data_IF_926551652130
#
_entry.id   IF_926551652130
#
_cell.length_a   1.000
_cell.length_b   1.000
_cell.length_c   1.000
_cell.angle_alpha   90.00
_cell.angle_beta   90.00
_cell.angle_gamma   90.00
#
_symmetry.space_group_name_H-M   'P 1'
#
loop_
_entity.id
_entity.type
_entity.pdbx_description
1 polymer ?
#
# COMPACT_ATOMS: atom_id res chain seq x y z
N UNK A 1 1.46 -48.45 11.70
CA UNK A 1 0.33 -47.72 12.44
C UNK A 1 0.18 -47.96 13.45
N UNK A 2 1.10 -47.76 14.51
CA UNK A 2 0.44 -48.11 15.81
C UNK A 2 1.20 -47.15 16.89
N UNK A 3 2.16 -46.10 16.34
CA UNK A 3 2.85 -45.41 17.50
C UNK A 3 2.10 -43.57 17.30
N UNK A 4 0.78 -43.71 16.42
CA UNK A 4 0.20 -42.13 16.38
C UNK A 4 -0.78 -41.97 16.97
N UNK A 5 -1.42 -43.48 18.07
CA UNK A 5 -2.63 -43.45 18.43
C UNK A 5 -2.91 -42.99 19.96
N UNK A 6 -1.55 -43.44 20.85
CA UNK A 6 -1.54 -43.02 21.74
C UNK A 6 -1.49 -41.57 22.20
N UNK A 7 -0.49 -40.62 20.99
CA UNK A 7 -0.54 -39.03 22.13
C UNK A 7 -1.90 -38.08 21.55
N UNK A 8 -2.43 -38.83 20.97
CA UNK A 8 -4.07 -38.08 20.96
C UNK A 8 -5.05 -38.09 22.17
N UNK A 9 -5.27 -39.42 22.41
CA UNK A 9 -5.53 -39.74 23.89
C UNK A 9 -5.61 -39.14 25.00
N UNK A 10 -4.12 -38.62 25.07
CA UNK A 10 -3.46 -38.05 26.40
C UNK A 10 -3.67 -36.27 26.66
N UNK A 11 -4.36 -35.81 24.96
CA UNK A 11 -4.76 -34.38 25.33
C UNK A 11 -5.82 -34.58 25.21
N UNK A 12 -6.91 -35.39 24.90
CA UNK A 12 -8.41 -35.13 25.08
C UNK A 12 -8.78 -35.41 27.00
N UNK A 13 -7.77 -35.66 27.35
CA UNK A 13 -8.25 -36.23 28.80
C UNK A 13 -8.28 -34.95 30.09
N UNK A 14 -7.85 -33.90 29.64
CA UNK A 14 -7.61 -32.35 30.57
C UNK A 14 -8.35 -31.76 30.04
N UNK A 15 -9.59 -31.80 29.02
CA UNK A 15 -10.35 -30.99 28.85
C UNK A 15 -12.43 -30.99 28.80
N UNK A 16 -12.56 -32.58 29.14
CA UNK A 16 -13.64 -32.84 29.10
C UNK A 16 -14.13 -33.71 30.44
N UNK A 17 -15.30 -33.15 31.15
CA UNK A 17 -16.09 -33.93 32.26
C UNK A 17 -16.97 -35.37 31.88
N UNK A 18 -16.59 -36.45 32.55
CA UNK A 18 -16.99 -37.88 32.03
C UNK A 18 -18.21 -37.75 32.15
N UNK A 19 -18.80 -37.60 31.07
CA UNK A 19 -20.69 -38.12 30.89
C UNK A 19 -21.26 -38.05 29.42
N UNK A 20 -20.62 -38.77 27.91
CA UNK A 20 -20.91 -39.32 27.22
C UNK A 20 -19.78 -39.94 26.21
N UNK A 21 -20.25 -41.17 26.46
CA UNK A 21 -19.74 -42.31 25.70
C UNK A 21 -20.00 -42.02 24.19
N UNK A 22 -19.93 -41.65 23.29
CA UNK A 22 -20.37 -41.75 22.23
C UNK A 22 -19.54 -42.73 21.40
N UNK A 23 -20.57 -44.27 20.93
CA UNK A 23 -19.60 -45.06 20.40
C UNK A 23 -19.90 -44.98 18.76
N UNK A 24 -18.83 -44.79 18.09
CA UNK A 24 -19.26 -44.11 16.50
C UNK A 24 -18.36 -45.23 15.45
N UNK A 25 -18.91 -46.33 15.74
CA UNK A 25 -18.28 -47.36 14.40
C UNK A 25 -18.47 -46.98 13.34
N UNK A 26 -17.45 -46.35 13.02
CA UNK A 26 -17.10 -45.57 11.75
C UNK A 26 -16.40 -46.82 10.53
N UNK A 27 -16.59 -47.49 9.69
CA UNK A 27 -16.51 -48.39 8.62
C UNK A 27 -15.20 -47.56 8.09
N UNK A 28 -14.36 -48.53 7.67
CA UNK A 28 -13.14 -47.49 6.86
C UNK A 28 -12.88 -46.43 5.75
N UNK A 29 -13.95 -47.08 5.49
CA UNK A 29 -14.46 -45.23 3.94
C UNK A 29 -15.00 -43.99 4.91
N UNK A 30 -15.65 -44.27 5.72
CA UNK A 30 -16.04 -43.26 6.90
C UNK A 30 -14.63 -42.52 7.43
N UNK A 31 -14.12 -43.93 8.23
CA UNK A 31 -13.22 -42.98 8.53
C UNK A 31 -11.89 -42.14 7.83
N UNK A 32 -12.04 -42.71 6.43
CA UNK A 32 -10.86 -41.46 5.48
C UNK A 32 -11.58 -40.59 5.00
N UNK A 33 -12.48 -40.51 5.06
CA UNK A 33 -13.91 -39.12 4.52
C UNK A 33 -13.54 -38.36 5.69
N UNK A 34 -13.52 -38.62 7.07
CA UNK A 34 -13.70 -38.09 8.23
C UNK A 34 -12.32 -37.08 7.94
N UNK A 35 -11.04 -37.61 7.74
CA UNK A 35 -9.81 -37.29 8.42
C UNK A 35 -9.36 -36.56 6.29
N UNK A 36 -10.20 -36.71 5.60
CA UNK A 36 -9.75 -35.90 4.32
C UNK A 36 -10.59 -34.51 4.54
N UNK A 37 -11.81 -34.33 5.36
CA UNK A 37 -12.55 -33.13 6.07
C UNK A 37 -11.31 -32.51 7.34
N UNK A 38 -10.93 -33.41 8.37
CA UNK A 38 -10.30 -32.54 8.75
C UNK A 38 -8.95 -31.82 8.71
N UNK A 39 -8.17 -32.48 7.51
CA UNK A 39 -7.04 -31.95 6.70
C UNK A 39 -7.37 -30.55 5.99
N UNK A 40 -8.80 -30.50 5.41
CA UNK A 40 -9.24 -29.77 4.20
C UNK A 40 -9.31 -28.67 5.32
N UNK A 41 -9.92 -28.53 6.56
CA UNK A 41 -10.30 -27.99 7.84
C UNK A 41 -9.11 -27.15 8.00
N UNK A 42 -7.77 -28.28 8.47
CA UNK A 42 -6.63 -28.13 8.75
C UNK A 42 -6.00 -27.15 7.76
N UNK A 43 -5.64 -27.32 6.57
CA UNK A 43 -5.15 -26.95 5.52
C UNK A 43 -5.96 -25.55 5.96
N UNK A 44 -7.28 -25.43 5.41
CA UNK A 44 -8.11 -24.18 5.41
C UNK A 44 -7.44 -22.94 6.77
N UNK A 45 -7.29 -23.59 7.88
CA UNK A 45 -7.31 -22.78 8.63
C UNK A 45 -5.58 -22.68 8.77
N UNK A 46 -4.84 -23.32 8.32
CA UNK A 46 -3.41 -23.17 7.98
C UNK A 46 -3.31 -21.80 7.30
N UNK A 47 -4.01 -21.80 5.74
CA UNK A 47 -3.53 -20.74 4.59
C UNK A 47 -4.62 -19.54 5.71
N UNK A 48 -5.85 -19.75 6.43
CA UNK A 48 -5.82 -18.26 7.15
C UNK A 48 -4.95 -18.05 8.28
N UNK A 49 -4.15 -18.64 9.05
CA UNK A 49 -2.82 -18.26 9.83
C UNK A 49 -1.91 -17.68 9.23
N UNK A 50 -1.40 -18.50 8.06
CA UNK A 50 -0.27 -17.77 7.22
C UNK A 50 -0.87 -16.34 6.51
N UNK A 51 -1.83 -16.97 5.65
CA UNK A 51 -2.33 -15.25 5.26
C UNK A 51 -2.26 -13.83 6.24
N UNK A 52 -2.83 -14.16 7.39
CA UNK A 52 -2.75 -13.06 9.09
C UNK A 52 -1.62 -12.47 9.20
N UNK A 53 -0.28 -13.22 9.32
CA UNK A 53 1.02 -12.75 9.74
C UNK A 53 1.38 -11.84 8.79
N UNK A 54 0.71 -11.79 7.63
CA UNK A 54 1.13 -10.32 6.76
C UNK A 54 0.71 -8.97 6.86
N UNK A 55 -0.64 -9.20 7.85
CA UNK A 55 -1.28 -8.24 7.59
C UNK A 55 -1.43 -7.27 8.35
N UNK A 56 -0.10 -6.83 9.71
CA UNK A 56 -0.09 -6.11 10.80
C UNK A 56 0.00 -4.94 10.67
N UNK A 57 -0.98 -4.23 11.74
CA UNK A 57 -1.05 -3.05 11.77
C UNK A 57 -0.01 -2.54 13.13
N UNK A 58 1.17 -1.56 12.66
CA UNK A 58 2.50 -1.69 13.24
C UNK A 58 1.87 -0.04 14.17
N UNK A 59 1.93 0.29 15.47
CA UNK A 59 1.41 1.36 16.11
C UNK A 59 2.73 2.22 16.07
N UNK A 60 2.63 3.85 14.94
CA UNK A 60 3.65 4.34 14.64
C UNK A 60 3.89 5.87 15.79
N UNK A 61 2.47 6.20 15.96
CA UNK A 61 1.85 7.39 17.23
C UNK A 61 0.73 7.17 17.95
N UNK A 62 -0.14 7.68 18.59
CA UNK A 62 -0.79 7.20 19.73
C UNK A 62 -1.94 6.63 19.40
N UNK A 63 -2.47 6.94 18.25
CA UNK A 63 -3.62 6.68 17.57
C UNK A 63 -3.69 6.80 16.10
N UNK A 64 -2.05 6.26 15.09
CA UNK A 64 -2.06 6.08 14.37
C UNK A 64 -1.12 4.67 14.09
N UNK A 65 -1.46 4.24 12.87
CA UNK A 65 -1.19 2.84 12.56
C UNK A 65 -1.09 2.58 11.38
N UNK A 66 0.39 1.81 11.03
CA UNK A 66 0.53 1.40 9.89
C UNK A 66 0.84 0.05 9.15
N UNK A 67 0.13 -0.63 8.19
CA UNK A 67 0.37 -1.97 7.85
C UNK A 67 1.38 -1.50 6.48
N UNK A 68 2.38 -2.21 6.67
CA UNK A 68 3.63 -2.32 6.03
C UNK A 68 4.04 -3.36 4.86
N UNK A 69 3.24 -2.67 3.21
CA UNK A 69 3.24 -3.84 2.50
C UNK A 69 4.45 -4.58 2.38
N UNK A 70 4.89 -5.71 1.54
CA UNK A 70 6.16 -5.92 1.07
C UNK A 70 6.57 -5.75 -0.11
N UNK A 71 8.01 -5.01 -0.34
CA UNK A 71 8.52 -4.60 -1.58
C UNK A 71 8.28 -4.90 -2.65
N UNK A 72 8.26 -6.23 -3.27
CA UNK A 72 7.81 -6.49 -4.00
C UNK A 72 6.69 -6.21 -5.12
N UNK A 73 6.65 -5.99 -6.49
CA UNK A 73 5.18 -6.02 -7.36
C UNK A 73 4.42 -6.85 -6.96
N UNK A 74 3.12 -6.73 -7.47
CA UNK A 74 2.24 -7.07 -7.36
C UNK A 74 2.22 -8.81 -7.94
N UNK A 75 1.85 -10.08 -6.96
CA UNK A 75 2.15 -11.06 -7.84
C UNK A 75 1.36 -12.06 -7.01
N UNK A 76 0.68 -13.09 -7.87
CA UNK A 76 0.16 -13.97 -7.16
C UNK A 76 0.20 -14.58 -5.91
N UNK A 77 1.39 -14.53 -5.28
CA UNK A 77 1.45 -14.93 -3.89
C UNK A 77 1.15 -13.66 -3.12
N UNK A 78 1.61 -12.23 -3.18
CA UNK A 78 1.02 -11.57 -2.29
C UNK A 78 -0.35 -10.91 -2.50
N UNK A 79 -0.91 -11.53 -3.55
CA UNK A 79 -2.39 -11.27 -4.04
C UNK A 79 -2.72 -9.61 -4.51
N UNK A 80 -1.30 -8.87 -4.87
CA UNK A 80 -1.61 -7.68 -4.73
C UNK A 80 -0.94 -6.44 -3.84
N UNK A 81 -1.03 -7.15 -2.51
CA UNK A 81 -0.51 -6.61 -1.12
C UNK A 81 1.06 -5.78 -1.69
N UNK A 82 1.07 -4.32 -1.97
CA UNK A 82 2.14 -4.02 -1.54
C UNK A 82 2.50 -2.44 -1.30
N UNK A 83 1.05 -1.92 -0.97
CA UNK A 83 1.60 -0.65 -0.15
C UNK A 83 1.48 -0.34 1.03
N UNK A 84 1.32 0.77 1.55
CA UNK A 84 1.36 1.21 3.12
C UNK A 84 -0.23 1.31 3.39
N UNK A 85 -0.99 0.59 3.92
CA UNK A 85 -2.34 1.38 4.53
C UNK A 85 -2.42 1.78 5.72
N UNK A 86 -2.97 2.83 6.24
CA UNK A 86 -3.07 3.73 6.90
C UNK A 86 -4.27 3.30 8.06
N UNK A 87 -4.05 3.03 9.75
CA UNK A 87 -5.27 3.47 10.23
C UNK A 87 -5.45 4.28 11.19
N UNK A 88 -6.26 5.22 11.28
CA UNK A 88 -6.71 6.20 12.72
C UNK A 88 -7.60 5.68 13.34
N UNK A 89 -7.45 5.52 14.50
CA UNK A 89 -8.30 5.12 15.41
C UNK A 89 -8.80 6.51 16.24
N UNK A 90 -9.94 7.42 15.91
CA UNK A 90 -10.61 8.59 16.56
C UNK A 90 -11.59 8.44 18.17
N UNK A 91 -12.03 9.56 18.30
CA UNK A 91 -13.02 8.80 19.45
C UNK A 91 -14.17 8.82 18.86
N UNK A 92 -15.10 8.86 17.67
CA UNK A 92 -16.13 8.50 17.00
C UNK A 92 -16.13 7.73 15.73
N UNK A 93 -15.01 7.45 15.38
CA UNK A 93 -14.66 6.37 14.14
C UNK A 93 -13.23 6.17 13.99
N UNK A 94 -13.07 5.04 12.72
CA UNK A 94 -11.77 5.12 12.50
C UNK A 94 -11.68 5.95 11.27
N UNK A 95 -10.73 5.53 10.35
CA UNK A 95 -10.30 6.28 9.37
C UNK A 95 -8.73 5.18 8.67
N UNK A 96 -9.22 4.95 7.45
CA UNK A 96 -8.27 4.02 6.66
C UNK A 96 -7.98 4.91 5.89
N UNK A 97 -6.52 5.08 5.71
CA UNK A 97 -5.77 5.31 4.50
C UNK A 97 -5.22 4.84 3.05
N UNK A 98 -5.57 4.40 2.23
CA UNK A 98 -4.94 3.60 0.80
C UNK A 98 -5.19 1.90 1.67
N UNK A 99 -6.85 1.62 1.18
CA UNK A 99 -6.63 0.45 1.99
C UNK A 99 -5.79 -0.57 0.95
N UNK A 100 -5.66 -0.47 0.05
CA UNK A 100 -4.90 -1.65 -0.85
C UNK A 100 -5.50 -1.85 -2.21
N UNK A 101 -4.88 -2.68 -3.05
CA UNK A 101 -4.85 -3.25 -4.26
C UNK A 101 -6.35 -3.90 -4.74
N UNK A 102 -6.74 -4.50 -3.68
CA UNK A 102 -7.88 -5.40 -4.22
C UNK A 102 -8.82 -5.75 -3.44
N UNK A 103 -9.97 -6.30 -3.61
CA UNK A 103 -11.24 -6.82 -2.54
C UNK A 103 -10.51 -7.86 -1.65
N UNK A 104 -9.92 -8.25 -1.82
CA UNK A 104 -8.95 -9.44 -0.85
C UNK A 104 -8.32 -8.84 0.36
N UNK A 105 -7.37 -7.90 -0.16
CA UNK A 105 -6.41 -6.97 0.70
C UNK A 105 -7.09 -6.24 1.60
N UNK A 106 -9.00 -5.16 0.94
CA UNK A 106 -8.97 -4.47 1.24
C UNK A 106 -9.72 -5.31 2.70
N UNK A 107 -10.10 -6.30 2.43
CA UNK A 107 -11.02 -7.82 3.63
C UNK A 107 -9.79 -8.47 4.63
N UNK A 108 -8.50 -8.16 4.55
CA UNK A 108 -7.46 -8.30 5.04
C UNK A 108 -7.41 -6.91 5.89
N UNK A 109 -7.62 -5.93 5.44
CA UNK A 109 -6.82 -4.70 6.10
C UNK A 109 -8.01 -4.27 6.80
N UNK A 110 -9.30 -4.93 6.75
CA UNK A 110 -10.55 -4.55 7.59
C UNK A 110 -10.44 -5.39 8.67
N UNK A 111 -10.02 -6.77 8.42
CA UNK A 111 -9.78 -7.66 9.23
C UNK A 111 -8.71 -7.69 10.73
N UNK A 112 -7.81 -6.80 10.01
CA UNK A 112 -6.53 -5.99 10.87
C UNK A 112 -6.39 -4.85 11.70
N UNK A 113 -7.85 -4.37 10.85
CA UNK A 113 -8.48 -3.44 11.90
C UNK A 113 -9.81 -3.61 13.08
N UNK A 114 -10.15 -4.52 12.83
CA UNK A 114 -11.04 -5.33 13.96
C UNK A 114 -10.02 -5.66 14.90
N UNK A 115 -9.19 -6.07 15.02
CA UNK A 115 -8.10 -6.51 15.77
C UNK A 115 -7.83 -5.41 16.88
N UNK A 116 -7.76 -4.07 16.34
CA UNK A 116 -7.45 -2.74 17.06
C UNK A 116 -8.38 -2.43 17.41
N UNK A 117 -9.59 -1.98 16.92
CA UNK A 117 -10.80 -1.20 17.58
C UNK A 117 -11.98 -1.90 16.88
N UNK A 118 -13.03 -1.51 17.13
CA UNK A 118 -14.75 -2.14 16.89
C UNK A 118 -15.11 -0.83 16.81
N UNK A 119 -14.61 0.74 16.15
CA UNK A 119 -14.87 1.61 15.86
C UNK A 119 -15.61 1.48 14.25
N UNK A 120 -16.87 2.12 13.65
CA UNK A 120 -17.12 1.96 12.40
C UNK A 120 -16.04 2.89 11.70
N UNK A 121 -15.56 2.46 10.59
CA UNK A 121 -14.93 3.31 9.37
C UNK A 121 -15.94 3.91 8.76
N UNK A 122 -15.23 5.64 9.29
CA UNK A 122 -15.82 6.72 8.77
C UNK A 122 -15.40 7.54 7.37
N UNK A 123 -14.02 7.14 7.77
CA UNK A 123 -13.36 8.13 6.34
C UNK A 123 -12.65 6.73 5.48
N UNK A 124 -12.15 7.06 4.45
CA UNK A 124 -11.26 6.84 3.86
C UNK A 124 -10.63 7.84 2.56
N UNK A 125 -9.17 8.04 3.04
CA UNK A 125 -8.26 8.99 1.78
C UNK A 125 -7.56 7.88 0.81
N UNK A 126 -7.58 8.75 -0.04
CA UNK A 126 -7.00 7.71 -1.42
C UNK A 126 -5.77 9.08 -1.95
N UNK A 127 -4.92 8.47 -1.77
CA UNK A 127 -3.27 9.32 -1.66
C UNK A 127 -3.70 9.87 -3.60
N UNK A 128 -3.57 8.75 -4.72
CA UNK A 128 -3.48 9.02 -5.89
C UNK A 128 -3.84 7.73 -6.67
N UNK A 129 -3.99 7.97 -7.77
CA UNK A 129 -4.76 7.13 -8.97
C UNK A 129 -4.57 5.84 -9.21
N UNK A 130 -2.99 5.52 -8.80
CA UNK A 130 -2.89 4.00 -8.84
C UNK A 130 -3.20 2.64 -7.89
N UNK A 131 -4.13 1.46 -8.66
CA UNK A 131 -4.78 1.30 -7.86
C UNK A 131 -4.35 0.31 -6.58
N UNK A 132 -3.27 0.14 -6.83
CA UNK A 132 -2.87 -0.53 -5.45
C UNK A 132 -3.28 0.26 -4.62
N UNK A 133 -3.47 1.84 -4.19
CA UNK A 133 -3.78 2.09 -3.04
C UNK A 133 -5.08 1.81 -2.60
N UNK A 134 -6.27 2.02 -3.76
CA UNK A 134 -7.47 2.31 -3.18
C UNK A 134 -8.54 1.44 -3.79
N UNK A 135 -8.10 0.17 -4.39
CA UNK A 135 -8.97 -0.42 -5.14
C UNK A 135 -9.49 -1.77 -3.91
N UNK A 136 -9.24 -1.73 -3.00
CA UNK A 136 -9.14 -2.40 -1.65
C UNK A 136 -10.46 -1.38 -0.66
N UNK A 137 -10.71 -0.30 -1.47
CA UNK A 137 -12.32 0.33 -1.59
C UNK A 137 -13.13 -0.57 -1.06
N UNK A 138 -13.61 -1.25 -2.17
CA UNK A 138 -14.74 -1.84 -2.22
C UNK A 138 -14.83 -2.78 -0.82
N UNK A 139 -13.84 -3.21 -0.05
CA UNK A 139 -14.44 -3.86 1.50
C UNK A 139 -14.50 -3.41 1.59
N UNK A 140 -14.66 -1.76 2.06
CA UNK A 140 -14.77 -0.76 3.36
C UNK A 140 -16.05 -0.53 3.00
N UNK A 141 -16.84 0.11 1.98
CA UNK A 141 -17.79 0.47 0.93
C UNK A 141 -18.85 -0.80 0.90
N UNK A 142 -18.43 -2.06 1.05
CA UNK A 142 -19.42 -3.19 0.92
C UNK A 142 -20.01 -3.63 2.87
N UNK A 143 -18.97 -2.96 3.62
CA UNK A 143 -19.56 -3.06 4.73
C UNK A 143 -20.01 -1.61 5.46
N UNK A 144 -19.63 -0.59 5.27
CA UNK A 144 -20.04 1.11 5.30
C UNK A 144 -20.23 1.92 4.25
N UNK A 145 -21.42 1.00 3.72
CA UNK A 145 -22.41 2.15 2.39
C UNK A 145 -22.13 3.39 2.20
N UNK A 146 -22.08 4.17 3.11
CA UNK A 146 -22.12 5.76 3.22
C UNK A 146 -20.65 6.24 3.50
N UNK A 147 -19.57 5.66 3.84
CA UNK A 147 -18.42 5.65 3.97
C UNK A 147 -17.94 7.30 3.28
N UNK A 148 -17.33 8.33 3.97
CA UNK A 148 -16.72 8.73 3.16
C UNK A 148 -15.44 8.78 2.30
N UNK A 149 -14.78 8.85 0.87
CA UNK A 149 -13.94 8.52 0.51
C UNK A 149 -13.42 10.07 0.04
N UNK A 150 -12.19 10.36 0.43
CA UNK A 150 -11.66 11.43 -0.16
C UNK A 150 -10.82 11.33 -1.26
N UNK A 151 -10.76 11.99 -1.80
CA UNK A 151 -9.29 11.90 -2.69
C UNK A 151 -9.15 13.58 -3.34
N UNK A 152 -7.84 13.63 -4.17
CA UNK A 152 -7.77 14.45 -5.28
C UNK A 152 -8.91 14.59 -6.20
N UNK A 153 -9.10 15.64 -6.90
CA UNK A 153 -10.56 16.16 -7.78
C UNK A 153 -10.09 15.43 -9.10
N UNK A 154 -8.79 15.60 -9.45
CA UNK A 154 -8.44 14.35 -10.91
C UNK A 154 -8.25 13.03 -10.59
N UNK A 155 -8.09 12.67 -9.46
CA UNK A 155 -8.29 11.05 -9.05
C UNK A 155 -9.68 10.92 -9.52
N UNK A 156 -10.04 11.31 -8.81
CA UNK A 156 -11.69 10.91 -8.92
C UNK A 156 -12.40 10.74 -10.38
N UNK A 157 -12.09 11.84 -11.29
CA UNK A 157 -12.74 11.42 -12.78
C UNK A 157 -11.26 10.77 -13.31
N UNK A 158 -10.10 10.88 -13.41
CA UNK A 158 -9.48 9.84 -13.71
C UNK A 158 -9.80 8.01 -13.72
N UNK A 159 -9.96 8.02 -12.39
CA UNK A 159 -10.88 6.85 -11.43
C UNK A 159 -12.22 6.44 -12.54
N UNK A 160 -12.98 6.84 -12.83
CA UNK A 160 -14.30 7.05 -13.38
C UNK A 160 -13.71 6.68 -14.83
N UNK A 161 -13.06 7.21 -15.62
CA UNK A 161 -12.42 7.60 -17.19
C UNK A 161 -11.65 6.48 -17.95
N UNK A 162 -11.72 5.04 -16.50
CA UNK A 162 -10.79 4.30 -16.77
C UNK A 162 -9.65 3.75 -15.97
N UNK A 163 -8.80 4.49 -15.77
CA UNK A 163 -7.88 4.18 -14.88
C UNK A 163 -8.33 3.26 -13.68
N UNK A 164 -9.39 3.33 -13.31
CA UNK A 164 -10.07 2.36 -12.33
C UNK A 164 -10.19 0.88 -12.98
N UNK A 165 -10.30 0.08 -14.36
CA UNK A 165 -10.81 -0.36 -14.96
C UNK A 165 -9.36 -1.25 -15.66
N UNK A 166 -8.10 0.08 -15.53
CA UNK A 166 -6.75 -0.14 -15.98
C UNK A 166 -6.49 -1.15 -15.15
N UNK A 167 -6.22 -0.51 -13.86
CA UNK A 167 -5.56 -1.11 -12.96
C UNK A 167 -6.29 -2.53 -12.16
N UNK A 168 -7.32 -2.75 -12.55
CA UNK A 168 -8.20 -3.80 -12.02
C UNK A 168 -7.62 -4.99 -13.06
N UNK A 169 -7.61 -4.52 -14.47
CA UNK A 169 -6.90 -5.35 -15.61
C UNK A 169 -5.32 -5.95 -14.88
N UNK A 170 -4.93 -4.68 -14.64
CA UNK A 170 -3.11 -5.53 -14.06
C UNK A 170 -3.16 -6.09 -13.38
N UNK A 171 -3.98 -5.54 -12.16
CA UNK A 171 -4.16 -6.20 -10.93
C UNK A 171 -4.33 -8.19 -11.30
N UNK A 172 -5.45 -8.08 -12.02
CA UNK A 172 -5.54 -9.72 -12.38
C UNK A 172 -4.55 -10.28 -13.05
N UNK A 173 -4.10 -9.77 -14.11
CA UNK A 173 -2.66 -10.18 -14.77
C UNK A 173 -1.27 -10.08 -14.27
N UNK A 174 -0.78 -9.70 -12.84
CA UNK A 174 0.10 -9.54 -12.07
C UNK A 174 -0.21 -10.70 -11.49
N UNK A 175 -1.61 -10.57 -10.41
CA UNK A 175 -1.86 -11.66 -9.43
C UNK A 175 -2.47 -13.10 -10.15
N UNK A 176 -2.07 -13.15 -11.90
CA UNK A 176 -2.55 -14.80 -12.57
C UNK A 176 -4.28 -14.82 -11.95
N UNK A 177 -4.89 -13.79 -12.24
CA UNK A 177 -6.22 -14.19 -11.48
C UNK A 177 -6.66 -13.83 -10.00
N UNK A 178 -5.65 -14.47 -9.04
CA UNK A 178 -5.53 -14.00 -7.52
C UNK A 178 -6.48 -12.87 -7.30
N UNK A 179 -6.62 -11.84 -7.94
CA UNK A 179 -7.58 -10.54 -7.51
C UNK A 179 -8.75 -10.49 -8.09
N UNK A 180 -9.48 -11.36 -8.81
CA UNK A 180 -10.81 -11.43 -9.84
C UNK A 180 -11.39 -11.48 -8.88
N UNK A 181 -12.55 -10.71 -9.65
CA UNK A 181 -14.19 -9.84 -8.31
C UNK A 181 -13.63 -9.04 -8.00
N UNK A 182 -12.29 -7.90 -8.01
CA UNK A 182 -12.14 -6.93 -7.43
C UNK A 182 -12.77 -5.91 -8.26
N UNK A 183 -13.54 -4.96 -8.28
CA UNK A 183 -14.42 -3.86 -8.96
C UNK A 183 -14.05 -2.42 -8.28
N UNK A 184 -13.81 -1.50 -9.13
CA UNK A 184 -13.94 0.02 -8.36
C UNK A 184 -14.76 0.52 -7.69
N UNK A 185 -14.24 0.86 -6.40
CA UNK A 185 -15.36 1.79 -5.84
C UNK A 185 -14.39 2.73 -5.42
N UNK A 186 -15.02 3.35 -6.28
CA UNK A 186 -15.11 5.20 -6.78
C UNK A 186 -14.58 5.96 -5.58
N UNK A 187 -13.93 7.09 -5.02
CA UNK A 187 -13.65 7.96 -3.81
C UNK A 187 -15.17 8.91 -4.39
N UNK A 188 -15.63 9.71 -3.32
CA UNK A 188 -16.72 10.29 -3.68
C UNK A 188 -16.83 11.91 -3.26
N UNK A 189 -15.93 12.90 -2.57
CA UNK A 189 -15.53 13.70 -1.67
C UNK A 189 -14.49 14.24 -2.86
N UNK A 190 -14.08 15.07 -3.22
CA UNK A 190 -13.18 16.16 -3.81
C UNK A 190 -12.41 17.10 -2.48
N UNK A 191 -11.17 16.50 -2.33
CA UNK A 191 -10.47 17.43 -1.58
C UNK A 191 -10.07 18.96 -2.10
N UNK A 192 -9.33 19.88 -1.45
CA UNK A 192 -8.67 20.92 -1.78
C UNK A 192 -7.34 21.37 -0.77
N UNK A 193 -6.55 22.06 -1.64
CA UNK A 193 -5.20 22.28 -0.93
C UNK A 193 -5.23 22.76 0.05
N UNK A 194 -4.65 22.39 1.48
CA UNK A 194 -4.85 23.33 2.76
C UNK A 194 -6.03 22.86 3.66
N UNK A 195 -7.11 22.23 2.51
CA UNK A 195 -8.42 21.84 3.40
C UNK A 195 -8.21 20.96 5.09
N UNK A 196 -9.13 21.53 5.61
CA UNK A 196 -9.27 20.79 6.65
C UNK A 196 -10.38 19.76 7.09
N UNK A 197 -9.98 18.65 7.28
CA UNK A 197 -11.17 17.44 7.34
C UNK A 197 -11.31 16.42 8.23
N UNK A 198 -12.27 16.99 9.01
CA UNK A 198 -12.57 16.24 10.41
C UNK A 198 -13.89 15.09 10.36
N UNK A 199 -12.88 13.89 10.61
CA UNK A 199 -13.48 12.76 10.85
C UNK A 199 -13.27 11.93 11.97
N UNK A 200 -13.74 11.18 12.34
CA UNK A 200 -14.09 10.91 13.75
C UNK A 200 -13.69 10.73 15.20
N UNK A 201 -13.64 12.32 14.78
CA UNK A 201 -12.91 12.96 16.17
C UNK A 201 -11.43 13.66 15.67
N UNK A 202 -10.88 13.16 14.82
CA UNK A 202 -9.42 13.62 14.56
C UNK A 202 -9.69 14.93 13.09
N UNK A 203 -8.56 15.33 13.26
CA UNK A 203 -8.28 16.50 12.47
C UNK A 203 -6.99 16.37 10.86
N UNK A 204 -7.86 16.33 9.81
CA UNK A 204 -6.92 15.96 8.96
C UNK A 204 -6.78 17.13 7.64
N UNK A 205 -5.31 17.63 7.74
CA UNK A 205 -5.17 18.25 6.52
C UNK A 205 -4.60 17.91 5.07
N UNK A 206 -4.98 18.21 3.96
CA UNK A 206 -4.84 17.40 2.76
C UNK A 206 -3.58 18.65 2.66
N UNK A 207 -2.63 17.97 1.33
CA UNK A 207 -1.27 18.66 0.64
C UNK A 207 -1.72 18.10 -0.75
N UNK A 208 -1.84 19.08 -1.72
CA UNK A 208 -1.81 18.61 -2.98
C UNK A 208 -1.59 19.61 -3.77
N UNK A 209 -1.01 19.70 -5.25
CA UNK A 209 -1.34 20.74 -6.13
C UNK A 209 0.18 22.21 -6.04
N UNK A 210 0.96 21.35 -4.92
CA UNK A 210 2.25 21.80 -4.96
C UNK A 210 2.62 22.60 -6.22
N UNK A 211 3.06 21.32 -7.12
CA UNK A 211 3.46 21.97 -8.73
C UNK A 211 2.45 21.47 -9.81
N UNK A 212 1.51 20.63 -9.52
CA UNK A 212 -0.13 19.97 -10.26
C UNK A 212 0.68 18.85 -10.65
N UNK A 213 1.89 18.30 -11.06
CA UNK A 213 2.51 16.79 -10.78
C UNK A 213 3.51 16.58 -10.56
N UNK A 214 3.61 15.72 -9.68
CA UNK A 214 4.40 14.78 -9.05
C UNK A 214 5.17 13.79 -9.01
N UNK A 215 4.82 12.14 -8.45
CA UNK A 215 4.62 11.00 -8.70
C UNK A 215 3.45 10.93 -9.94
N UNK A 216 2.02 11.70 -9.62
CA UNK A 216 0.86 11.56 -10.65
C UNK A 216 0.54 12.73 -10.61
N UNK A 217 -0.12 13.26 -11.86
CA UNK A 217 -1.53 14.86 -11.66
C UNK A 217 -2.50 14.41 -10.64
N UNK A 218 -2.33 13.68 -9.72
CA UNK A 218 -3.50 13.05 -8.91
C UNK A 218 -2.91 13.47 -7.23
N UNK A 219 -1.96 13.66 -7.30
CA UNK A 219 -1.30 13.04 -5.73
C UNK A 219 -1.73 14.00 -4.47
N UNK A 220 -2.06 13.36 -3.52
CA UNK A 220 -2.34 13.59 -2.43
C UNK A 220 -1.72 13.07 -0.95
N UNK A 221 -0.99 13.98 -0.31
CA UNK A 221 -0.38 14.06 1.32
C UNK A 221 -1.48 13.97 2.15
N UNK A 222 -1.90 13.37 3.10
CA UNK A 222 -2.62 13.19 4.09
C UNK A 222 -1.78 13.57 5.75
N UNK A 223 -2.00 14.75 6.06
CA UNK A 223 -1.75 15.20 7.17
C UNK A 223 -2.63 14.87 8.53
N UNK A 224 -1.99 13.98 9.55
CA UNK A 224 -2.95 13.73 10.77
C UNK A 224 -2.09 14.89 11.73
N UNK A 225 -2.88 15.70 11.46
CA UNK A 225 -2.73 16.99 12.40
C UNK A 225 -2.47 16.92 14.06
N UNK A 226 -2.95 15.90 14.63
CA UNK A 226 -2.49 16.00 16.13
C UNK A 226 -1.62 15.17 16.45
N UNK A 227 -0.84 14.13 15.37
CA UNK A 227 0.35 13.30 15.91
C UNK A 227 1.52 13.81 14.73
N UNK A 228 0.88 14.76 13.83
CA UNK A 228 1.95 15.37 13.12
C UNK A 228 2.98 14.19 12.03
N UNK A 229 1.54 13.43 11.77
CA UNK A 229 2.31 12.40 10.85
C UNK A 229 1.29 12.99 9.28
N UNK A 230 2.36 12.94 8.10
CA UNK A 230 2.56 12.91 7.24
C UNK A 230 2.10 11.53 6.29
N UNK A 231 0.89 11.20 5.37
CA UNK A 231 1.15 9.79 4.64
C UNK A 231 1.22 10.70 3.02
N UNK A 232 2.59 9.88 2.55
CA UNK A 232 2.97 10.79 1.33
C UNK A 232 2.09 10.05 0.07
N UNK A 233 1.38 8.82 0.10
CA UNK A 233 1.43 8.39 -0.65
C UNK A 233 2.61 7.69 -2.07
N UNK A 234 2.58 7.19 -3.25
CA UNK A 234 3.72 7.35 -4.03
C UNK A 234 4.99 8.28 -4.05
N UNK A 235 4.22 9.77 -3.50
CA UNK A 235 5.74 11.01 -3.08
C UNK A 235 6.70 10.63 -3.26
N UNK A 236 6.92 9.58 -2.22
CA UNK A 236 7.61 9.09 -1.04
C UNK A 236 8.23 7.39 -0.83
N UNK A 237 9.22 7.16 -1.25
CA UNK A 237 9.08 5.47 -1.21
C UNK A 237 10.91 5.22 -0.50
N UNK A 238 10.69 4.18 0.17
CA UNK A 238 11.77 3.64 0.74
C UNK A 238 11.77 2.34 0.12
N UNK A 239 13.71 1.60 0.18
CA UNK A 239 13.49 0.45 -0.40
C UNK A 239 13.64 -0.26 -1.55
N UNK A 240 12.40 1.02 -2.25
CA UNK A 240 11.76 0.55 -3.54
C UNK A 240 11.79 1.53 -4.42
N UNK A 241 11.65 0.90 -5.64
CA UNK A 241 11.36 2.43 -6.86
C UNK A 241 10.28 2.67 -7.30
N UNK A 242 9.63 3.84 -7.58
CA UNK A 242 8.39 4.01 -7.94
C UNK A 242 8.53 3.56 -9.69
N UNK A 243 6.89 3.96 -10.33
CA UNK A 243 7.11 4.32 -11.78
C UNK A 243 7.25 5.88 -11.70
N UNK A 244 7.46 6.41 -12.60
CA UNK A 244 7.17 7.47 -13.40
C UNK A 244 6.67 7.25 -14.75
N UNK A 245 5.31 7.48 -14.67
CA UNK A 245 4.94 7.31 -16.23
C UNK A 245 4.36 8.58 -16.70
N UNK A 246 3.48 8.89 -17.65
CA UNK A 246 3.14 10.22 -18.41
C UNK A 246 2.36 11.14 -17.73
N UNK A 247 2.10 10.84 -16.49
CA UNK A 247 1.40 11.72 -16.07
C UNK A 247 1.94 12.17 -14.62
N UNK A 248 3.36 11.56 -14.36
CA UNK A 248 4.31 12.09 -13.50
C UNK A 248 5.31 13.33 -13.77
N UNK A 249 5.69 13.84 -13.02
CA UNK A 249 7.23 14.89 -13.36
C UNK A 249 8.11 14.90 -12.19
N UNK A 250 9.24 14.45 -12.33
CA UNK A 250 10.39 14.02 -11.08
C UNK A 250 10.50 15.47 -10.72
N UNK A 251 11.00 16.61 -11.43
CA UNK A 251 11.05 18.04 -10.77
C UNK A 251 9.92 18.72 -10.14
N UNK A 252 8.75 18.00 -10.20
CA UNK A 252 7.68 18.41 -9.47
C UNK A 252 7.31 17.57 -8.10
N UNK A 253 8.14 15.94 -8.21
CA UNK A 253 8.15 15.62 -6.94
C UNK A 253 9.31 15.40 -6.26
N UNK A 254 10.41 16.18 -6.87
CA UNK A 254 11.63 16.73 -6.13
C UNK A 254 11.12 17.85 -5.37
N UNK A 255 10.55 18.86 -5.80
CA UNK A 255 9.51 20.14 -4.98
C UNK A 255 8.85 19.76 -4.13
N UNK A 256 7.82 18.62 -4.40
CA UNK A 256 6.58 17.88 -3.27
C UNK A 256 7.34 16.96 -1.83
N UNK A 257 9.06 16.36 -1.76
CA UNK A 257 9.09 15.65 -1.19
C UNK A 257 10.56 17.30 -0.58
N UNK A 258 10.59 18.38 -0.95
CA UNK A 258 11.13 19.38 -0.58
C UNK A 258 10.14 20.20 1.01
N UNK A 259 8.77 20.26 -0.07
CA UNK A 259 7.94 20.43 0.66
C UNK A 259 6.67 19.98 2.01
N UNK A 260 7.31 19.00 1.89
CA UNK A 260 7.08 17.70 2.46
C UNK A 260 7.97 17.93 3.88
N UNK A 261 9.49 18.41 3.39
CA UNK A 261 10.62 18.16 4.81
C UNK A 261 10.08 19.52 5.58
N UNK A 262 10.02 20.40 4.65
CA UNK A 262 9.82 21.86 5.29
C UNK A 262 8.48 22.03 6.23
N UNK A 263 7.39 20.98 5.63
CA UNK A 263 6.14 20.93 7.05
C UNK A 263 6.77 20.23 8.39
N UNK A 264 8.19 19.88 8.60
CA UNK A 264 8.82 19.63 9.89
C UNK A 264 7.82 19.02 10.38
N UNK A 265 7.44 17.78 10.23
CA UNK A 265 6.33 16.91 10.77
C UNK A 265 7.39 15.52 11.74
N UNK A 266 6.63 14.90 12.53
CA UNK A 266 7.04 14.26 13.20
C UNK A 266 7.25 13.04 13.00
N UNK A 267 6.31 12.29 11.83
CA UNK A 267 6.28 11.14 11.33
C UNK A 267 5.48 11.11 9.62
N UNK A 268 6.57 10.43 8.85
CA UNK A 268 6.60 10.16 7.40
C UNK A 268 6.13 8.53 7.09
N UNK A 269 5.10 8.34 6.40
CA UNK A 269 4.34 7.29 5.76
C UNK A 269 4.39 7.55 4.24
N UNK A 270 5.93 6.64 3.78
CA UNK A 270 5.34 6.72 2.08
C UNK A 270 4.90 5.36 2.16
N UNK A 271 3.68 5.54 0.51
CA UNK A 271 3.68 4.72 -0.20
C UNK A 271 3.74 3.60 -0.19
N UNK A 272 5.24 3.12 0.16
CA UNK A 272 5.82 1.90 -0.26
C UNK A 272 6.91 2.24 0.69
N UNK A 273 7.19 0.68 1.25
CA UNK A 273 8.48 0.77 2.71
C UNK A 273 8.58 1.12 4.15
N UNK A 274 9.18 1.21 4.57
CA UNK A 274 9.54 1.70 6.25
C UNK A 274 9.12 2.99 6.96
N UNK A 275 8.09 3.28 7.39
CA UNK A 275 7.50 4.47 7.93
C UNK A 275 8.95 5.29 9.02
N UNK A 276 8.68 6.12 8.82
CA UNK A 276 9.80 6.87 9.82
C UNK A 276 10.20 8.61 9.64
N UNK A 277 10.70 9.49 9.80
CA UNK A 277 11.38 10.51 10.04
C UNK A 277 11.84 11.17 8.80
N UNK A 278 11.59 12.71 8.14
CA UNK A 278 12.07 13.51 7.03
C UNK A 278 13.56 12.71 7.00
N UNK A 279 14.24 12.37 8.00
CA UNK A 279 16.05 12.20 7.15
C UNK A 279 16.07 10.34 6.50
N UNK A 280 14.97 9.16 7.22
CA UNK A 280 15.19 8.23 7.06
C UNK A 280 13.89 7.65 5.76
N UNK A 281 12.81 8.65 5.75
CA UNK A 281 11.70 8.47 5.13
C UNK A 281 11.70 9.35 3.50
N UNK A 282 12.15 10.70 4.03
CA UNK A 282 11.70 11.68 2.69
C UNK A 282 13.03 11.92 1.82
N UNK A 283 14.10 12.07 2.61
CA UNK A 283 15.39 12.30 1.92
C UNK A 283 16.35 11.56 1.40
N UNK A 284 15.96 9.75 1.67
CA UNK A 284 16.76 8.76 0.81
C UNK A 284 15.96 8.84 -0.50
N UNK A 285 14.61 8.87 -0.80
CA UNK A 285 14.27 9.41 -2.25
C UNK A 285 14.32 10.78 -2.64
N UNK A 286 14.38 11.82 -2.11
CA UNK A 286 14.74 13.14 -2.88
C UNK A 286 16.02 13.19 -3.01
N UNK A 287 17.00 12.57 -2.48
CA UNK A 287 18.79 12.34 -2.62
C UNK A 287 18.69 11.70 -3.95
N UNK A 288 18.17 10.43 -4.06
CA UNK A 288 17.82 9.44 -5.54
C UNK A 288 17.53 10.76 -6.71
N UNK A 289 16.10 11.09 -6.54
CA UNK A 289 15.47 11.91 -7.62
C UNK A 289 16.54 13.51 -7.96
N UNK A 290 17.48 13.81 -7.11
CA UNK A 290 18.47 14.68 -7.29
C UNK A 290 19.80 14.26 -7.84
N UNK A 291 20.20 13.32 -7.46
CA UNK A 291 21.35 12.39 -8.48
C UNK A 291 20.87 11.89 -9.94
N UNK A 292 19.74 11.75 -10.36
CA UNK A 292 19.01 11.29 -11.56
C UNK A 292 19.05 12.77 -12.18
N UNK A 293 18.68 13.75 -11.76
CA UNK A 293 18.37 14.99 -11.91
C UNK A 293 20.23 15.68 -12.36
N UNK A 294 20.45 15.93 -11.66
CA UNK A 294 21.98 17.00 -11.63
C UNK A 294 22.94 15.79 -12.87
N UNK A 295 22.99 14.12 -12.94
CA UNK A 295 23.83 13.54 -13.78
C UNK A 295 22.96 13.46 -15.27
N UNK A 296 21.23 13.57 -14.98
CA UNK A 296 21.03 14.26 -16.59
C UNK A 296 21.30 15.16 -17.25
N UNK A 297 21.22 16.74 -16.39
CA UNK A 297 21.31 17.83 -16.60
C UNK A 297 22.83 18.02 -17.32
N UNK A 298 24.16 17.08 -16.59
CA UNK A 298 24.97 17.54 -16.31
C UNK A 298 25.47 16.40 -18.15
N UNK A 299 25.06 15.48 -19.12
CA UNK A 299 25.21 14.63 -19.87
C UNK A 299 24.13 15.51 -20.52
N UNK A 300 22.81 16.50 -21.07
CA UNK A 300 22.37 16.88 -21.93
C UNK A 300 23.28 17.98 -22.35
N UNK A 301 23.90 18.86 -21.23
CA UNK A 301 24.96 19.68 -21.44
C UNK A 301 26.00 19.64 -22.38
N UNK A 302 26.45 18.23 -22.38
CA UNK A 302 27.03 17.23 -23.35
C UNK A 302 27.17 16.66 -24.44
N UNK A 303 25.53 16.75 -24.88
CA UNK A 303 25.37 16.30 -26.00
C UNK A 303 24.73 14.73 -26.31
N UNK A 304 25.10 13.84 -24.58
CA UNK A 304 24.60 12.80 -24.21
C UNK A 304 23.26 12.11 -24.18
N UNK A 305 23.17 11.16 -24.88
CA UNK A 305 22.16 10.21 -24.62
C UNK A 305 21.90 10.04 -23.59
N UNK A 306 20.78 9.38 -23.41
CA UNK A 306 20.15 8.82 -22.16
C UNK A 306 20.93 7.47 -21.60
N UNK A 307 21.26 6.73 -22.67
CA UNK A 307 21.44 5.57 -22.37
C UNK A 307 23.64 5.59 -22.76
N UNK A 308 23.94 6.70 -22.67
CA UNK A 308 25.20 7.42 -22.41
C UNK A 308 25.16 7.80 -21.19
N UNK A 309 24.35 8.82 -20.51
CA UNK A 309 23.90 8.87 -19.31
C UNK A 309 23.76 7.77 -18.46
N UNK A 310 23.17 7.04 -18.42
CA UNK A 310 22.86 6.09 -17.71
C UNK A 310 24.24 5.01 -16.68
N UNK A 311 25.24 4.78 -17.04
CA UNK A 311 26.79 4.25 -16.75
C UNK A 311 27.17 5.36 -16.16
N UNK A 312 26.66 6.27 -16.24
CA UNK A 312 27.60 7.57 -15.50
C UNK A 312 26.61 7.71 -14.00
N UNK A 313 25.93 7.54 -14.16
CA UNK A 313 24.41 7.67 -12.95
C UNK A 313 24.32 6.80 -12.11
N UNK A 314 24.74 5.56 -12.56
CA UNK A 314 24.67 4.37 -11.91
C UNK A 314 26.03 4.74 -10.98
N UNK A 315 26.78 4.78 -11.17
CA UNK A 315 28.48 4.96 -10.07
C UNK A 315 28.13 5.92 -8.75
N UNK A 316 26.97 6.48 -9.49
CA UNK A 316 26.67 7.67 -8.31
C UNK A 316 25.78 7.29 -7.45
N UNK A 317 25.02 5.99 -7.81
CA UNK A 317 23.88 5.58 -7.30
C UNK A 317 23.38 3.89 -6.53
N UNK A 318 25.14 3.78 -6.31
CA UNK A 318 25.86 2.65 -5.91
C UNK A 318 24.45 2.77 -3.92
N UNK A 319 24.17 3.38 -3.25
CA UNK A 319 23.69 3.36 -2.38
C UNK A 319 22.20 2.96 -2.40
N UNK A 320 21.85 3.10 -3.76
CA UNK A 320 20.07 2.59 -4.13
C UNK A 320 20.11 0.93 -4.79
N UNK A 321 21.80 0.34 -4.99
CA UNK A 321 21.52 -1.04 -6.00
C UNK A 321 20.62 -2.06 -5.12
N UNK A 322 20.57 -1.93 -3.85
CA UNK A 322 19.83 -2.69 -2.93
C UNK A 322 18.47 -2.77 -2.78
N UNK A 323 18.20 -1.40 -3.60
CA UNK A 323 16.06 -0.98 -3.60
C UNK A 323 15.72 -2.02 -4.40
N UNK A 324 14.55 -2.49 -4.50
CA UNK A 324 13.55 -2.94 -5.31
C UNK A 324 13.36 -2.65 -6.36
N UNK A 325 13.65 -3.19 -7.35
CA UNK A 325 13.12 -2.14 -8.91
C UNK A 325 14.45 -1.39 -9.13
N UNK A 326 15.38 -1.43 -8.67
CA UNK A 326 16.57 -0.19 -8.95
C UNK A 326 16.87 -0.66 -10.57
N UNK A 327 17.48 -1.72 -10.93
CA UNK A 327 17.87 -2.58 -12.11
C UNK A 327 17.26 -2.08 -13.20
N UNK A 328 15.92 -2.43 -13.17
CA UNK A 328 14.41 -2.31 -13.75
C UNK A 328 13.82 -0.77 -14.02
N UNK A 329 14.47 0.08 -13.50
CA UNK A 329 13.51 1.12 -13.51
C UNK A 329 14.62 2.16 -13.14
N UNK A 330 15.88 2.18 -13.18
CA UNK A 330 17.14 2.85 -13.47
C UNK A 330 16.89 3.47 -14.95
N UNK A 331 17.06 3.01 -15.87
CA UNK A 331 17.18 3.62 -17.31
C UNK A 331 15.64 4.58 -17.73
N UNK A 332 14.42 3.95 -17.05
CA UNK A 332 13.81 4.89 -17.72
C UNK A 332 12.99 6.33 -16.98
N UNK A 333 14.07 6.33 -15.35
CA UNK A 333 14.08 7.56 -14.47
C UNK A 333 14.86 8.30 -15.10
N UNK A 334 15.98 7.72 -15.74
CA UNK A 334 17.04 8.52 -16.75
C UNK A 334 16.10 9.09 -18.14
N UNK A 335 15.04 8.00 -18.72
CA UNK A 335 14.55 8.73 -19.44
C UNK A 335 13.61 9.68 -19.37
N UNK A 336 13.27 9.77 -18.71
CA UNK A 336 11.83 10.06 -18.28
C UNK A 336 12.21 11.80 -17.37
N UNK A 337 13.25 11.69 -16.92
CA UNK A 337 13.89 12.97 -16.42
C UNK A 337 15.09 13.58 -17.56
N UNK A 338 15.52 12.98 -18.68
CA UNK A 338 16.18 13.51 -19.95
C UNK A 338 14.80 14.22 -20.55
N UNK A 339 13.65 13.55 -20.79
CA UNK A 339 12.47 14.44 -21.82
C UNK A 339 11.73 15.18 -20.90
N UNK A 340 12.40 15.82 -19.51
CA UNK A 340 11.27 16.49 -18.56
C UNK A 340 12.76 17.78 -19.10
N UNK A 341 13.71 17.82 -18.63
CA UNK A 341 14.66 18.50 -19.17
C UNK A 341 14.84 19.30 -20.60
N UNK A 342 14.84 18.71 -21.33
CA UNK A 342 14.62 18.63 -22.81
C UNK A 342 13.52 19.53 -23.44
N UNK A 343 12.25 19.22 -22.26
CA UNK A 343 11.23 20.00 -22.63
C UNK A 343 10.73 21.39 -21.90
N UNK A 344 12.18 21.85 -21.18
CA UNK A 344 12.58 22.89 -20.37
C UNK A 344 13.50 24.02 -21.30
N UNK A 345 13.73 23.46 -21.53
CA UNK A 345 15.31 24.11 -22.89
C UNK A 345 14.12 24.50 -24.23
N UNK A 346 13.44 24.20 -24.17
CA UNK A 346 12.23 24.74 -25.78
C UNK A 346 11.22 25.67 -25.32
#
# INVERSE_FOLDING_TARGET
>A
MEYGVSYFQKALHNYVKPSYKINLTLTGNMMKKGLLILLLIAVGIYYLLYDSEKYVFEKIADNVYVMHGPLDEPNAKNRGFMNNPGLIVGKNGAIIIDPGSTYGVGKNVMIAAEKITNKPIVAVFNTHVHGDHWLGNQAIVERYPAVKIYAHPNMIEQAKEGEGERWIALMSQLTEGASDGTIASYPTDATTHLQIIKAGGESFRMHHDITGAAHTNTDLMVEHIKTKTLFMGDNGLVHRHGRFDETSDMHGNIAVLQYAIDLNLDYYVPGHGPTGNATTTVKPFLHYLQIVQDEVKKGYEQDLTDYEIKPIADKKLTAYHDWHGYESNMGKHIGKMFGEIESLDE
#
